data_IF_536226992560
#
_entry.id   IF_536226992560
#
_cell.length_a   1.000
_cell.length_b   1.000
_cell.length_c   1.000
_cell.angle_alpha   90.00
_cell.angle_beta   90.00
_cell.angle_gamma   90.00
#
_symmetry.space_group_name_H-M   'P 1'
#
loop_
_entity.id
_entity.type
_entity.pdbx_description
1 polymer ?
#
# COMPACT_ATOMS: atom_id res chain seq x y z
N UNK A 1 -29.58 10.24 17.34
CA UNK A 1 -28.75 8.42 16.79
C UNK A 1 -28.57 7.90 17.25
N UNK A 2 -28.18 6.49 17.14
CA UNK A 2 -27.55 5.51 17.68
C UNK A 2 -25.78 5.61 17.75
N UNK A 3 -25.20 5.03 19.02
CA UNK A 3 -23.76 5.35 18.94
C UNK A 3 -23.05 4.49 18.40
N UNK A 4 -22.54 4.95 17.34
CA UNK A 4 -21.61 4.33 16.54
C UNK A 4 -20.35 3.25 17.58
N UNK A 5 -19.42 2.47 17.44
CA UNK A 5 -18.82 1.85 18.32
C UNK A 5 -17.54 2.33 17.47
N UNK A 6 -16.48 2.84 17.82
CA UNK A 6 -15.22 2.98 17.47
C UNK A 6 -14.33 1.67 16.91
N UNK A 7 -14.88 0.82 17.62
CA UNK A 7 -14.37 -0.90 17.70
C UNK A 7 -15.13 -1.48 16.26
N UNK A 8 -16.18 -1.67 15.93
CA UNK A 8 -16.69 -1.85 14.93
C UNK A 8 -17.49 -1.38 13.87
N UNK A 9 -17.58 0.34 13.85
CA UNK A 9 -18.27 0.95 13.16
C UNK A 9 -19.85 0.63 12.99
N UNK A 10 -20.49 0.10 14.16
CA UNK A 10 -21.76 -0.60 13.95
C UNK A 10 -22.53 0.18 15.53
N UNK A 11 -23.66 0.42 15.28
CA UNK A 11 -24.44 0.73 16.80
C UNK A 11 -24.51 -0.44 17.69
N UNK A 12 -23.67 0.56 19.05
CA UNK A 12 -23.52 -0.67 20.33
C UNK A 12 -24.10 0.10 21.04
N UNK A 13 -23.78 -0.46 22.60
CA UNK A 13 -24.25 -0.06 23.77
C UNK A 13 -23.30 0.36 24.58
N UNK A 14 -22.03 0.30 24.02
CA UNK A 14 -20.54 0.96 24.69
C UNK A 14 -20.63 2.17 25.15
N UNK A 15 -21.51 2.81 25.00
CA UNK A 15 -21.94 4.31 25.51
C UNK A 15 -21.42 4.76 26.79
N UNK A 16 -21.70 3.79 27.66
CA UNK A 16 -22.38 4.70 29.26
C UNK A 16 -21.26 4.12 30.72
N UNK A 17 -20.09 3.71 30.39
CA UNK A 17 -19.20 3.86 31.38
C UNK A 17 -17.87 4.57 31.58
N UNK A 18 -18.25 5.29 32.97
CA UNK A 18 -17.52 6.38 33.28
C UNK A 18 -16.34 5.39 33.82
N UNK A 19 -15.16 6.42 32.85
CA UNK A 19 -13.95 5.70 33.46
C UNK A 19 -13.17 6.21 34.75
N UNK A 20 -13.32 5.82 36.35
CA UNK A 20 -12.78 5.94 36.97
C UNK A 20 -11.20 6.12 36.83
N UNK A 21 -10.51 7.12 37.22
CA UNK A 21 -9.13 7.09 37.40
C UNK A 21 -8.95 6.95 38.84
N UNK A 22 -7.93 6.34 39.45
CA UNK A 22 -8.26 5.76 40.65
C UNK A 22 -6.31 6.85 41.03
N UNK A 23 -6.83 8.01 42.03
CA UNK A 23 -6.10 8.74 42.85
C UNK A 23 -5.67 7.87 44.13
N UNK A 24 -4.06 8.28 43.84
CA UNK A 24 -3.14 7.55 45.41
C UNK A 24 -2.21 8.67 45.64
N UNK A 25 -1.95 9.24 46.90
CA UNK A 25 -1.83 10.54 47.61
C UNK A 25 -0.93 10.75 48.35
N UNK A 26 -0.14 12.05 48.30
CA UNK A 26 0.91 12.26 49.26
C UNK A 26 1.80 12.82 49.09
N UNK A 27 2.55 14.19 49.17
CA UNK A 27 3.76 14.44 49.82
C UNK A 27 5.12 15.12 49.57
N UNK A 28 4.92 16.30 50.20
CA UNK A 28 6.11 17.41 50.61
C UNK A 28 7.45 17.16 49.20
N UNK A 29 7.70 19.02 49.57
CA UNK A 29 8.95 19.65 48.94
C UNK A 29 9.79 19.49 49.48
N UNK A 30 11.18 19.21 48.48
CA UNK A 30 12.41 20.01 48.58
C UNK A 30 13.38 19.85 47.40
N UNK A 31 14.00 20.68 47.11
CA UNK A 31 15.07 20.53 45.67
C UNK A 31 16.23 19.80 45.81
N UNK A 32 16.51 19.12 45.00
CA UNK A 32 17.58 17.90 44.89
C UNK A 32 17.66 17.30 43.45
N UNK A 33 18.63 17.31 43.25
CA UNK A 33 19.68 16.90 42.15
C UNK A 33 18.94 16.39 40.88
N UNK A 34 19.34 16.63 39.93
CA UNK A 34 19.15 16.23 38.70
C UNK A 34 20.39 14.78 38.48
N UNK A 35 19.60 13.90 38.73
CA UNK A 35 19.75 12.46 38.88
C UNK A 35 19.48 12.13 36.92
N UNK A 36 20.67 12.04 35.83
CA UNK A 36 20.30 11.74 34.46
C UNK A 36 19.34 10.26 34.29
N UNK A 37 17.72 11.06 34.09
CA UNK A 37 17.46 9.79 33.71
C UNK A 37 17.94 8.79 32.51
N UNK A 38 18.06 7.37 33.41
CA UNK A 38 18.11 6.39 31.88
C UNK A 38 16.96 6.10 31.52
N UNK A 39 17.81 5.82 30.38
CA UNK A 39 16.73 5.54 28.87
C UNK A 39 16.16 4.53 29.68
N UNK A 40 14.97 4.30 30.10
CA UNK A 40 13.79 3.43 30.14
C UNK A 40 13.74 2.97 29.17
N UNK A 41 13.86 1.58 28.15
CA UNK A 41 13.18 1.00 26.80
C UNK A 41 11.86 1.15 26.97
N UNK A 42 11.26 1.94 26.23
CA UNK A 42 9.84 1.55 26.50
C UNK A 42 9.38 0.78 26.35
N UNK A 43 8.80 0.11 27.69
CA UNK A 43 7.98 -1.16 27.98
C UNK A 43 7.47 -1.21 27.06
N UNK A 44 7.42 -2.48 25.98
CA UNK A 44 6.88 -2.46 24.64
C UNK A 44 5.31 -3.18 25.22
N UNK A 45 5.27 -3.45 26.33
CA UNK A 45 4.15 -4.01 27.04
C UNK A 45 2.85 -2.66 26.50
N UNK A 46 3.49 -1.42 26.63
CA UNK A 46 2.18 -0.40 26.35
C UNK A 46 1.63 -0.27 25.21
N UNK A 47 2.36 -1.26 23.88
CA UNK A 47 1.32 -1.19 22.53
C UNK A 47 0.49 -2.35 22.99
N UNK A 48 -0.74 -1.82 23.88
CA UNK A 48 -2.03 -2.45 24.26
C UNK A 48 -2.74 -2.65 22.65
N UNK A 49 -3.12 -4.05 21.76
CA UNK A 49 -3.01 -4.12 20.90
C UNK A 49 -4.69 -3.62 20.80
N UNK A 50 -4.61 -2.00 20.08
CA UNK A 50 -5.96 -1.66 20.30
C UNK A 50 -5.34 -0.90 18.42
N UNK A 51 -4.89 -1.77 17.07
CA UNK A 51 -4.87 -1.31 16.07
C UNK A 51 -6.35 -0.75 15.44
N UNK A 52 -5.73 0.23 14.90
CA UNK A 52 -6.99 1.32 14.24
C UNK A 52 -7.74 0.21 13.14
N UNK A 53 -8.99 -0.05 13.59
CA UNK A 53 -10.08 -0.41 12.68
C UNK A 53 -10.34 -0.09 11.20
N UNK A 54 -10.23 -1.19 10.66
CA UNK A 54 -10.58 -0.59 8.74
C UNK A 54 -11.55 -0.38 8.57
N UNK A 55 -11.91 1.40 8.03
CA UNK A 55 -13.30 1.76 7.72
C UNK A 55 -14.55 0.95 7.50
N UNK A 56 -15.54 0.11 8.08
CA UNK A 56 -16.46 -0.25 7.55
C UNK A 56 -16.87 0.00 5.49
N UNK A 57 -17.05 1.54 5.66
CA UNK A 57 -17.70 1.71 4.65
C UNK A 57 -17.03 1.33 3.53
N UNK A 58 -15.45 1.52 3.37
CA UNK A 58 -14.51 1.39 2.34
C UNK A 58 -14.93 -0.52 2.11
N UNK A 59 -15.17 -0.73 3.01
CA UNK A 59 -15.26 -2.64 2.89
C UNK A 59 -16.35 -2.92 1.63
N UNK A 60 -17.14 -1.82 2.00
CA UNK A 60 -18.78 -1.79 1.42
C UNK A 60 -18.37 -1.51 -0.21
N UNK A 61 -17.27 -0.64 -0.44
CA UNK A 61 -17.34 0.60 -1.36
C UNK A 61 -17.22 -0.10 -2.52
N UNK A 62 -17.92 -0.32 -3.65
CA UNK A 62 -17.62 -0.62 -5.00
C UNK A 62 -16.76 -0.10 -5.37
N UNK A 63 -16.22 -0.62 -6.69
CA UNK A 63 -14.53 -0.06 -7.58
C UNK A 63 -15.70 0.35 -8.71
N UNK A 64 -15.35 1.67 -8.64
CA UNK A 64 -16.06 2.05 -10.40
C UNK A 64 -14.98 3.48 -10.86
N UNK A 65 -15.17 2.88 -12.66
CA UNK A 65 -13.82 3.78 -13.19
C UNK A 65 -14.25 5.22 -13.04
N UNK A 66 -12.91 5.56 -12.93
CA UNK A 66 -12.64 7.32 -12.51
C UNK A 66 -12.53 7.98 -13.65
N UNK A 67 -12.84 9.17 -14.05
CA UNK A 67 -12.29 10.66 -15.03
C UNK A 67 -12.40 11.13 -13.59
N UNK A 68 -11.03 12.02 -13.74
CA UNK A 68 -10.90 13.81 -12.78
C UNK A 68 -9.73 14.37 -13.55
N UNK A 69 -10.43 15.50 -13.26
CA UNK A 69 -9.74 16.89 -14.07
C UNK A 69 -8.86 17.56 -12.67
N UNK A 70 -7.53 17.97 -13.50
CA UNK A 70 -6.94 18.80 -12.42
C UNK A 70 -6.08 19.83 -12.86
N UNK A 71 -5.79 20.39 -11.81
CA UNK A 71 -5.11 21.83 -12.10
C UNK A 71 -4.02 21.74 -13.76
N UNK A 72 -4.15 22.76 -14.44
CA UNK A 72 -3.35 22.97 -15.41
C UNK A 72 -3.61 21.97 -16.69
N UNK A 73 -5.39 21.73 -16.96
CA UNK A 73 -6.04 20.64 -17.97
C UNK A 73 -5.53 18.93 -17.64
N UNK A 74 -4.67 18.81 -16.81
CA UNK A 74 -4.39 17.19 -16.86
C UNK A 74 -5.77 16.43 -16.56
N UNK A 75 -5.80 15.36 -17.15
CA UNK A 75 -6.95 14.52 -17.16
C UNK A 75 -6.43 13.19 -16.73
N UNK A 76 -7.27 12.55 -15.79
CA UNK A 76 -6.60 11.59 -14.96
C UNK A 76 -7.76 10.27 -15.24
N UNK A 77 -7.46 8.64 -15.83
CA UNK A 77 -8.45 8.05 -15.73
C UNK A 77 -8.29 6.75 -15.23
N UNK A 78 -9.15 5.99 -14.58
CA UNK A 78 -8.93 4.64 -14.12
C UNK A 78 -9.91 3.67 -14.61
N UNK A 79 -9.52 2.97 -15.91
CA UNK A 79 -10.46 1.94 -15.65
C UNK A 79 -10.56 0.80 -15.19
N UNK A 80 -11.46 -0.02 -15.37
CA UNK A 80 -11.12 -0.87 -14.15
C UNK A 80 -10.95 -2.89 -15.31
N UNK A 81 -11.27 -2.26 -16.89
CA UNK A 81 -11.13 -3.92 -17.71
C UNK A 81 -10.35 -3.21 -18.73
N UNK A 82 -9.60 -4.15 -19.58
CA UNK A 82 -9.02 -3.59 -20.38
C UNK A 82 -9.42 -3.78 -21.72
N UNK A 83 -10.82 -3.39 -21.70
CA UNK A 83 -11.40 -3.38 -22.97
C UNK A 83 -11.15 -2.05 -22.89
N UNK A 84 -11.75 -1.21 -21.54
CA UNK A 84 -11.65 0.33 -21.54
C UNK A 84 -10.65 0.88 -21.66
N UNK A 85 -9.24 0.08 -21.14
CA UNK A 85 -8.30 0.67 -21.19
C UNK A 85 -7.85 0.93 -22.29
N UNK A 86 -7.71 0.05 -23.45
CA UNK A 86 -7.08 -0.12 -25.05
C UNK A 86 -8.14 1.07 -25.66
N UNK A 87 -9.16 1.43 -25.34
CA UNK A 87 -10.57 2.44 -25.95
C UNK A 87 -9.14 3.79 -25.15
N UNK A 88 -9.51 3.63 -24.10
CA UNK A 88 -8.49 5.22 -23.58
C UNK A 88 -7.41 5.37 -24.47
N UNK A 89 -6.32 4.13 -24.74
CA UNK A 89 -5.31 4.67 -25.39
C UNK A 89 -5.44 4.76 -27.00
N UNK A 90 -6.88 3.80 -27.73
CA UNK A 90 -6.61 4.20 -29.24
C UNK A 90 -7.14 6.00 -28.99
N UNK A 91 -7.63 6.22 -28.34
CA UNK A 91 -8.48 7.39 -28.17
C UNK A 91 -7.39 8.48 -28.10
N UNK A 92 -6.39 8.26 -27.04
CA UNK A 92 -5.33 9.20 -26.48
C UNK A 92 -3.82 8.39 -26.32
N UNK A 93 -2.91 7.94 -27.80
CA UNK A 93 -1.90 6.90 -28.03
C UNK A 93 -1.29 7.75 -27.02
N UNK A 94 -0.88 9.16 -26.97
CA UNK A 94 0.15 9.83 -26.27
C UNK A 94 -0.03 9.70 -24.39
N UNK A 95 -1.02 9.24 -24.43
CA UNK A 95 -1.36 8.96 -22.57
C UNK A 95 -0.20 8.17 -21.81
N UNK A 96 0.05 8.67 -20.76
CA UNK A 96 0.80 7.95 -19.87
C UNK A 96 0.24 7.21 -18.91
N UNK A 97 0.63 6.00 -18.68
CA UNK A 97 0.22 4.77 -17.62
C UNK A 97 0.85 5.13 -16.39
N UNK A 98 0.13 4.81 -15.39
CA UNK A 98 0.22 4.64 -14.47
C UNK A 98 0.32 3.64 -13.11
N UNK A 99 1.52 3.26 -12.65
CA UNK A 99 1.01 2.40 -11.68
C UNK A 99 1.16 2.65 -10.29
N UNK A 100 2.54 2.59 -9.83
CA UNK A 100 3.20 3.33 -8.52
C UNK A 100 3.27 4.55 -8.56
N UNK A 101 3.77 5.19 -10.04
CA UNK A 101 3.69 7.00 -10.14
C UNK A 101 5.58 6.87 -9.33
N UNK A 102 6.41 6.03 -9.08
CA UNK A 102 7.92 5.93 -8.84
C UNK A 102 8.67 6.34 -10.03
N UNK A 103 8.47 6.43 -11.34
CA UNK A 103 9.33 7.17 -12.41
C UNK A 103 8.30 8.03 -12.89
N UNK A 104 7.07 7.76 -13.35
CA UNK A 104 5.87 9.49 -13.81
C UNK A 104 6.27 10.72 -12.81
N UNK A 105 6.03 10.21 -11.79
CA UNK A 105 6.42 11.40 -10.88
C UNK A 105 7.81 11.83 -10.92
N UNK A 106 8.75 11.31 -11.13
CA UNK A 106 10.43 11.96 -11.08
C UNK A 106 10.27 12.42 -12.44
N UNK A 107 9.68 11.74 -13.43
CA UNK A 107 9.82 12.70 -14.88
C UNK A 107 9.35 13.91 -14.98
N UNK A 108 8.06 13.82 -13.91
CA UNK A 108 7.18 15.64 -14.27
C UNK A 108 8.08 15.85 -13.36
N UNK A 109 8.32 16.25 -12.02
CA UNK A 109 9.06 16.79 -11.32
C UNK A 109 10.48 17.26 -11.37
N UNK A 110 11.23 16.23 -11.95
CA UNK A 110 12.83 16.85 -12.19
C UNK A 110 13.35 16.62 -13.65
N UNK A 111 12.51 16.30 -14.60
CA UNK A 111 12.97 16.06 -15.76
C UNK A 111 11.91 17.26 -16.64
N UNK A 112 11.14 17.64 -16.39
CA UNK A 112 10.18 18.60 -16.78
C UNK A 112 9.09 18.12 -17.91
N UNK A 113 8.94 16.35 -17.82
CA UNK A 113 8.17 16.25 -18.30
C UNK A 113 6.59 16.86 -18.47
N UNK A 114 6.00 16.87 -19.74
CA UNK A 114 4.51 16.96 -19.22
C UNK A 114 3.55 15.86 -20.05
N UNK A 115 2.98 15.85 -18.82
CA UNK A 115 1.42 14.20 -19.41
C UNK A 115 0.09 15.26 -19.27
N UNK A 116 -0.58 15.47 -20.17
CA UNK A 116 -1.52 15.97 -19.66
C UNK A 116 -2.81 14.67 -19.77
N UNK A 117 -2.60 13.84 -20.39
CA UNK A 117 -3.29 12.55 -20.03
C UNK A 117 -2.70 11.74 -18.87
N UNK A 118 -2.97 11.40 -18.36
CA UNK A 118 -2.49 10.05 -17.30
C UNK A 118 -3.86 9.15 -17.23
N UNK A 119 -3.29 7.45 -17.20
CA UNK A 119 -4.11 6.15 -17.23
C UNK A 119 -3.41 5.49 -15.88
N UNK A 120 -4.35 5.17 -15.01
CA UNK A 120 -3.95 4.21 -14.15
C UNK A 120 -4.42 2.70 -14.07
N UNK A 121 -3.45 1.72 -14.49
CA UNK A 121 -3.97 0.93 -14.45
C UNK A 121 -4.08 -0.37 -13.34
N UNK A 122 -3.85 -0.05 -12.40
CA UNK A 122 -3.70 -0.29 -11.22
C UNK A 122 -5.26 -1.41 -10.68
N UNK A 123 -6.27 -1.12 -11.48
CA UNK A 123 -7.33 -1.71 -11.49
C UNK A 123 -8.14 -2.84 -12.66
N UNK A 124 -6.89 -3.24 -13.43
CA UNK A 124 -7.37 -3.76 -14.67
C UNK A 124 -6.76 -5.56 -14.12
N UNK A 125 -7.51 -6.52 -13.97
CA UNK A 125 -7.64 -7.50 -13.14
C UNK A 125 -6.34 -7.88 -14.15
N UNK A 126 -6.42 -8.05 -15.31
CA UNK A 126 -5.38 -9.08 -16.30
C UNK A 126 -4.09 -8.37 -16.45
N UNK A 127 -3.73 -7.16 -15.84
CA UNK A 127 -2.51 -6.51 -15.49
C UNK A 127 -2.17 -6.85 -14.56
N UNK A 128 -2.48 -7.46 -13.49
CA UNK A 128 -2.65 -7.76 -12.20
C UNK A 128 -2.65 -9.18 -11.61
N UNK A 129 -2.52 -10.15 -12.76
CA UNK A 129 -2.34 -11.61 -12.65
C UNK A 129 -1.38 -12.25 -11.88
N UNK A 130 -0.59 -13.26 -11.62
CA UNK A 130 0.44 -13.61 -10.88
C UNK A 130 0.19 -15.18 -10.47
N UNK A 131 0.91 -15.58 -10.93
CA UNK A 131 0.61 -17.55 -11.45
C UNK A 131 1.28 -18.23 -11.53
N UNK A 132 1.61 -19.50 -10.89
CA UNK A 132 3.09 -20.27 -11.51
C UNK A 132 1.94 -21.26 -12.32
N UNK A 133 2.34 -21.30 -12.95
CA UNK A 133 1.93 -22.59 -14.13
C UNK A 133 3.25 -23.97 -13.90
N UNK A 134 2.82 -24.44 -15.21
CA UNK A 134 3.63 -25.93 -15.57
C UNK A 134 4.85 -25.56 -16.18
N UNK A 135 4.99 -24.09 -17.19
CA UNK A 135 6.08 -24.11 -17.69
C UNK A 135 6.65 -22.52 -17.63
N UNK A 136 6.30 -22.22 -16.52
CA UNK A 136 6.60 -20.79 -15.96
C UNK A 136 5.81 -20.19 -15.12
N UNK A 137 6.42 -18.84 -14.55
CA UNK A 137 5.71 -17.80 -14.15
C UNK A 137 4.60 -16.78 -15.04
N UNK A 138 3.39 -16.85 -15.07
CA UNK A 138 2.61 -15.52 -15.61
C UNK A 138 2.78 -14.08 -14.50
N UNK A 139 3.45 -13.10 -15.11
CA UNK A 139 3.23 -12.03 -13.99
C UNK A 139 2.70 -10.68 -14.95
N UNK A 140 1.79 -10.12 -14.32
CA UNK A 140 0.67 -9.20 -15.30
C UNK A 140 1.73 -7.59 -14.87
N UNK A 141 1.64 -6.79 -15.73
CA UNK A 141 2.73 -5.80 -15.83
C UNK A 141 2.37 -4.80 -14.17
N UNK A 142 1.24 -4.76 -14.10
CA UNK A 142 1.19 -4.03 -12.66
C UNK A 142 0.61 -4.71 -11.51
N UNK A 143 1.73 -6.09 -11.82
CA UNK A 143 2.16 -6.54 -10.12
C UNK A 143 2.98 -5.73 -9.91
N UNK A 144 3.28 -5.50 -8.20
CA UNK A 144 4.04 -4.70 -7.58
C UNK A 144 4.92 -5.62 -7.39
N UNK A 145 6.42 -4.87 -6.86
CA UNK A 145 7.73 -5.72 -6.54
C UNK A 145 7.79 -6.42 -5.35
N UNK A 146 6.96 -6.15 -4.59
CA UNK A 146 6.67 -6.34 -3.17
C UNK A 146 5.97 -8.10 -3.22
N UNK A 147 5.33 -7.73 -4.14
CA UNK A 147 4.02 -9.33 -4.30
C UNK A 147 4.84 -10.30 -4.99
N UNK A 148 5.66 -9.71 -6.41
CA UNK A 148 6.68 -10.58 -6.65
C UNK A 148 7.37 -11.25 -5.96
N UNK A 149 8.26 -10.40 -5.20
CA UNK A 149 9.26 -10.68 -4.40
C UNK A 149 8.52 -11.80 -3.19
N UNK A 150 7.58 -11.85 -2.83
CA UNK A 150 6.87 -12.59 -1.80
C UNK A 150 6.78 -13.73 -3.35
N UNK A 151 6.26 -13.86 -4.35
CA UNK A 151 5.95 -15.40 -4.86
C UNK A 151 7.35 -16.31 -5.00
N UNK A 152 8.19 -15.38 -5.71
CA UNK A 152 9.18 -15.78 -6.00
C UNK A 152 10.16 -16.32 -4.67
N UNK A 153 9.48 -16.25 -3.85
CA UNK A 153 10.64 -16.63 -2.28
C UNK A 153 9.77 -18.21 -2.16
N UNK A 154 8.43 -18.27 -2.25
CA UNK A 154 7.76 -19.31 -2.67
C UNK A 154 8.31 -20.36 -3.57
N UNK A 155 8.00 -20.18 -4.45
CA UNK A 155 8.71 -20.46 -5.80
C UNK A 155 10.16 -21.33 -5.60
N UNK A 156 11.27 -20.43 -5.04
CA UNK A 156 12.62 -20.90 -5.02
C UNK A 156 12.17 -22.28 -4.10
N UNK A 157 11.64 -21.94 -2.78
CA UNK A 157 11.69 -22.65 -1.40
C UNK A 157 10.94 -24.28 -1.99
N UNK A 158 10.06 -24.29 -2.95
CA UNK A 158 8.90 -25.31 -3.15
C UNK A 158 9.32 -26.43 -4.39
N UNK A 159 10.56 -25.50 -5.59
CA UNK A 159 10.59 -26.24 -6.81
C UNK A 159 12.00 -26.31 -6.78
N UNK A 160 12.96 -27.34 -7.59
CA UNK A 160 14.64 -27.65 -7.64
C UNK A 160 15.15 -26.67 -8.12
N UNK A 161 16.14 -26.61 -7.71
CA UNK A 161 17.61 -25.30 -7.89
C UNK A 161 17.69 -25.24 -9.05
N UNK A 162 17.21 -26.45 -10.17
CA UNK A 162 17.30 -26.36 -11.61
C UNK A 162 15.70 -25.52 -12.72
N UNK A 163 15.11 -25.35 -11.86
CA UNK A 163 14.16 -24.83 -12.38
C UNK A 163 13.75 -23.46 -11.76
N UNK A 164 14.50 -23.36 -11.24
CA UNK A 164 14.27 -21.35 -9.91
C UNK A 164 15.49 -20.58 -10.20
N UNK A 165 16.57 -21.20 -11.20
CA UNK A 165 17.90 -20.31 -11.87
C UNK A 165 17.38 -19.09 -11.96
N UNK A 166 16.09 -18.67 -12.59
CA UNK A 166 15.86 -17.06 -13.20
C UNK A 166 14.78 -16.38 -11.62
N UNK A 167 14.19 -17.34 -11.48
CA UNK A 167 13.64 -17.08 -9.60
C UNK A 167 14.53 -16.18 -9.30
N UNK A 168 15.80 -17.37 -8.99
CA UNK A 168 17.09 -17.05 -7.97
C UNK A 168 17.21 -15.61 -8.00
N UNK A 169 17.93 -14.92 -9.27
CA UNK A 169 18.39 -14.05 -9.85
C UNK A 169 17.47 -12.96 -9.65
N UNK A 170 16.19 -13.23 -10.15
CA UNK A 170 15.21 -11.44 -9.95
C UNK A 170 14.66 -11.69 -8.35
N UNK A 171 14.87 -12.57 -7.80
CA UNK A 171 15.16 -12.63 -6.06
C UNK A 171 15.98 -11.83 -5.34
N UNK A 172 17.32 -11.68 -5.93
CA UNK A 172 18.58 -11.66 -5.24
C UNK A 172 18.97 -9.66 -5.59
N UNK A 173 18.43 -9.62 -7.08
CA UNK A 173 17.90 -7.71 -7.74
C UNK A 173 16.93 -7.58 -6.62
N UNK A 174 15.71 -8.16 -6.88
CA UNK A 174 14.89 -7.39 -6.02
C UNK A 174 15.01 -7.15 -4.37
N UNK A 175 15.98 -7.92 -3.92
CA UNK A 175 16.68 -7.67 -2.39
C UNK A 175 17.28 -6.24 -2.04
N UNK A 176 18.54 -6.21 -3.09
CA UNK A 176 19.20 -4.60 -3.05
C UNK A 176 18.09 -3.61 -3.70
N UNK A 177 16.80 -3.95 -4.55
CA UNK A 177 16.59 -2.94 -5.03
C UNK A 177 15.30 -2.06 -3.71
N UNK A 178 15.83 -0.75 -4.00
CA UNK A 178 14.80 0.49 -2.95
C UNK A 178 14.47 -0.34 -1.69
N UNK A 179 14.14 0.94 -1.20
CA UNK A 179 12.92 0.59 0.05
C UNK A 179 11.43 -0.64 0.47
N UNK A 180 11.13 -0.86 0.98
CA UNK A 180 9.73 -1.30 1.30
C UNK A 180 8.51 -0.56 0.45
N UNK A 181 8.75 0.90 0.78
CA UNK A 181 8.15 2.25 0.08
C UNK A 181 7.73 1.85 -1.42
N UNK A 182 9.18 2.01 -1.87
CA UNK A 182 9.12 1.93 -3.26
C UNK A 182 8.72 0.72 -4.06
N UNK A 183 9.07 -0.86 -3.28
CA UNK A 183 8.60 -1.79 -4.05
C UNK A 183 6.72 -2.15 -3.51
N UNK A 184 6.38 -1.61 -2.74
CA UNK A 184 5.17 -1.50 -2.83
C UNK A 184 4.10 -0.96 -3.75
N UNK A 185 4.69 -0.11 -4.40
CA UNK A 185 3.32 0.65 -5.50
C UNK A 185 4.27 0.33 -6.64
N UNK A 186 5.89 0.30 -6.87
CA UNK A 186 6.52 -0.07 -8.31
C UNK A 186 6.03 -1.45 -9.09
N UNK A 187 5.63 -1.05 -10.03
CA UNK A 187 5.25 -2.19 -10.59
C UNK A 187 6.73 -3.10 -11.26
N UNK A 188 6.31 -4.30 -12.05
CA UNK A 188 7.20 -5.22 -12.88
C UNK A 188 7.52 -4.15 -14.63
N UNK A 189 5.99 -4.13 -14.85
CA UNK A 189 6.28 -3.39 -16.15
C UNK A 189 5.95 -1.80 -16.54
#
# INVERSE_FOLDING_TARGET
GEFICPSSGKPCSCGEGKVSICEGSAGCATCGEHKPVLYNEIDGNLYKEKELIFPPELVLRNNLPLKLHGFGGIRWYRPLTLKHLLNLKSVYPAAKLVVGNTEVGIEINFKNAQYPILISVTHVAELNVLSIKEDGLEIGSSVRLSRLQELLKEVISERDIHETSSCRAIGEELKWFAGKQVKNVASVG
#
